data_IF_975246069960
#
_entry.id   IF_975246069960
#
_cell.length_a   1.000
_cell.length_b   1.000
_cell.length_c   1.000
_cell.angle_alpha   90.00
_cell.angle_beta   90.00
_cell.angle_gamma   90.00
#
_symmetry.space_group_name_H-M   'P 1'
#
loop_
_entity.id
_entity.type
_entity.pdbx_description
1 polymer ?
#
# COMPACT_ATOMS: atom_id res chain seq x y z
N UNK A 1 -18.09 11.48 2.08
CA UNK A 1 -16.67 11.70 2.90
C UNK A 1 -15.77 11.35 2.12
N UNK A 2 -14.25 11.58 1.66
CA UNK A 2 -13.68 11.38 1.22
C UNK A 2 -12.31 11.22 1.69
N UNK A 3 -11.61 10.06 1.54
CA UNK A 3 -10.22 10.26 2.17
C UNK A 3 -8.74 10.32 1.10
N UNK A 4 -7.96 10.67 1.39
CA UNK A 4 -6.50 10.67 1.13
C UNK A 4 -5.65 10.18 1.95
N UNK A 5 -4.82 8.92 1.37
CA UNK A 5 -3.74 8.34 2.25
C UNK A 5 -2.53 8.99 2.01
N UNK A 6 -1.74 9.69 2.25
CA UNK A 6 -0.62 10.50 2.54
C UNK A 6 0.48 10.02 3.34
N UNK A 7 1.92 9.53 2.30
CA UNK A 7 2.95 8.79 2.76
C UNK A 7 4.35 9.45 2.00
N UNK A 8 5.17 9.36 2.08
CA UNK A 8 6.43 9.63 0.93
C UNK A 8 6.22 8.86 -0.03
N UNK A 9 7.32 9.19 -1.47
CA UNK A 9 7.01 8.50 -2.62
C UNK A 9 7.68 7.11 -2.03
N UNK A 10 9.17 7.30 -1.86
CA UNK A 10 10.46 6.28 -1.14
C UNK A 10 9.50 5.30 -0.15
N UNK A 11 8.80 5.29 0.58
CA UNK A 11 7.85 4.57 1.23
C UNK A 11 6.79 3.48 0.41
N UNK A 12 6.17 4.10 -0.68
CA UNK A 12 5.86 4.08 -1.11
C UNK A 12 5.98 2.68 -2.66
N UNK A 13 7.11 3.16 -2.71
CA UNK A 13 8.23 2.31 -4.07
C UNK A 13 8.79 1.04 -2.74
N UNK A 14 9.38 0.93 -1.60
CA UNK A 14 9.76 -0.03 -0.91
C UNK A 14 8.47 -0.66 -0.81
N UNK A 15 7.14 -0.54 -0.34
CA UNK A 15 6.01 -0.91 -0.12
C UNK A 15 5.75 -2.09 -1.09
N UNK A 16 5.43 -1.20 -2.47
CA UNK A 16 4.96 -1.82 -3.76
C UNK A 16 6.23 -3.42 -3.96
N UNK A 17 7.69 -2.48 -4.54
CA UNK A 17 8.38 -3.12 -4.60
C UNK A 17 9.05 -4.87 -4.10
N UNK A 18 8.34 -4.48 -2.82
CA UNK A 18 9.23 -5.25 -1.54
C UNK A 18 8.13 -6.23 -1.45
N UNK A 19 6.61 -6.30 -2.18
CA UNK A 19 5.64 -7.09 -2.07
C UNK A 19 5.71 -8.84 -2.81
N UNK A 20 5.32 -9.31 -1.94
CA UNK A 20 5.37 -10.84 -2.67
C UNK A 20 4.10 -11.72 -2.31
N UNK A 21 4.04 -12.41 -3.33
CA UNK A 21 2.42 -13.20 -2.96
C UNK A 21 2.36 -14.67 -3.25
N UNK A 22 1.46 -15.11 -2.27
CA UNK A 22 1.41 -16.54 -2.57
C UNK A 22 -0.29 -16.56 -3.30
N UNK A 23 0.15 -16.85 -4.72
CA UNK A 23 -1.06 -16.63 -5.82
C UNK A 23 -2.10 -18.07 -5.04
N UNK A 24 -1.86 -19.31 -4.13
CA UNK A 24 -2.85 -20.26 -4.15
C UNK A 24 -3.88 -20.11 -3.15
N UNK A 25 -2.85 -18.88 -2.34
CA UNK A 25 -3.90 -18.45 -1.42
C UNK A 25 -4.36 -16.67 -1.18
N UNK A 26 -3.41 -15.81 -1.88
CA UNK A 26 -3.74 -14.27 -2.52
C UNK A 26 -3.01 -13.95 -0.93
N UNK A 27 -2.35 -14.59 0.08
CA UNK A 27 -1.75 -14.23 0.76
C UNK A 27 -0.51 -13.04 0.34
N UNK A 28 -0.13 -11.63 0.82
CA UNK A 28 0.88 -10.96 0.84
C UNK A 28 1.90 -11.10 1.74
N UNK A 29 3.19 -10.48 1.57
CA UNK A 29 4.16 -10.48 2.37
C UNK A 29 5.16 -9.58 1.79
N UNK A 30 5.62 -8.81 2.17
CA UNK A 30 6.71 -7.68 2.67
C UNK A 30 8.54 -8.31 2.81
N UNK A 31 9.56 -8.18 1.89
CA UNK A 31 10.34 -8.37 2.36
C UNK A 31 10.92 -7.50 3.42
N UNK A 32 10.94 -6.04 3.58
CA UNK A 32 11.11 -5.17 4.65
C UNK A 32 10.40 -5.32 6.06
N UNK A 33 8.63 -5.19 5.39
CA UNK A 33 8.29 -4.54 6.63
C UNK A 33 7.06 -5.81 6.77
N UNK A 34 7.04 -6.88 6.64
CA UNK A 34 6.15 -7.85 6.46
C UNK A 34 6.58 -9.68 6.29
N UNK A 35 8.15 -10.15 6.13
CA UNK A 35 8.38 -10.70 5.72
C UNK A 35 8.37 -12.32 6.05
N UNK A 36 8.16 -13.22 5.00
CA UNK A 36 8.32 -14.54 5.29
C UNK A 36 9.06 -14.93 6.14
N UNK A 37 8.80 -16.31 7.28
CA UNK A 37 9.78 -17.33 8.42
C UNK A 37 10.84 -17.60 7.20
N UNK A 38 10.39 -18.17 6.02
CA UNK A 38 11.49 -18.83 4.81
C UNK A 38 11.35 -17.65 3.69
N UNK A 39 12.70 -17.57 3.23
CA UNK A 39 12.49 -16.73 1.98
C UNK A 39 12.10 -17.16 0.88
N UNK A 40 10.78 -16.74 0.01
CA UNK A 40 10.63 -16.73 -1.03
C UNK A 40 9.31 -17.98 -1.00
N UNK A 41 9.28 -18.48 0.57
CA UNK A 41 8.15 -19.44 0.81
C UNK A 41 7.20 -18.87 1.32
N UNK A 42 5.88 -19.69 1.32
CA UNK A 42 4.18 -18.81 1.71
C UNK A 42 4.60 -19.60 3.50
N UNK A 43 4.17 -18.80 4.30
CA UNK A 43 4.65 -19.70 6.00
C UNK A 43 3.70 -20.68 6.22
N UNK A 44 2.32 -21.17 5.61
CA UNK A 44 1.84 -22.20 5.80
C UNK A 44 1.52 -23.17 5.11
N UNK A 45 1.97 -22.83 3.71
CA UNK A 45 1.74 -23.90 2.47
C UNK A 45 3.42 -24.32 2.25
N UNK A 46 4.12 -23.74 2.42
CA UNK A 46 5.39 -24.04 2.20
C UNK A 46 5.77 -23.60 0.61
N UNK A 47 4.80 -22.95 0.01
CA UNK A 47 5.28 -22.74 -1.52
C UNK A 47 5.43 -21.18 -2.05
N UNK A 48 5.89 -21.57 -3.48
CA UNK A 48 6.98 -20.54 -3.36
C UNK A 48 5.55 -19.08 -3.40
N UNK A 49 6.27 -18.25 -3.46
CA UNK A 49 6.30 -16.97 -3.24
C UNK A 49 6.68 -16.25 -4.73
N UNK A 50 5.59 -15.06 -4.95
CA UNK A 50 5.94 -14.66 -6.50
C UNK A 50 5.59 -12.93 -6.11
N UNK A 51 6.49 -12.53 -7.56
CA UNK A 51 6.29 -10.92 -7.52
C UNK A 51 5.63 -10.75 -8.55
N UNK A 52 5.22 -9.34 -8.63
CA UNK A 52 4.31 -9.40 -9.95
C UNK A 52 5.06 -8.43 -10.56
N UNK A 53 4.93 -8.32 -12.02
CA UNK A 53 5.36 -8.07 -13.37
C UNK A 53 5.67 -6.22 -12.99
N UNK A 54 4.37 -5.72 -12.21
CA UNK A 54 4.26 -4.27 -12.24
C UNK A 54 4.69 -3.86 -10.97
N UNK A 55 5.42 -4.68 -9.74
CA UNK A 55 5.62 -4.30 -8.95
C UNK A 55 7.05 -4.41 -9.10
N UNK A 56 8.14 -4.13 -10.11
CA UNK A 56 9.76 -3.45 -10.31
C UNK A 56 9.41 -2.39 -10.03
N UNK A 57 10.82 -2.08 -8.93
CA UNK A 57 10.81 -0.91 -9.03
C UNK A 57 10.81 0.52 -10.09
N UNK A 58 11.04 0.30 -11.35
CA UNK A 58 11.22 0.82 -12.15
C UNK A 58 9.77 1.34 -12.95
N UNK A 59 9.00 0.41 -12.80
CA UNK A 59 7.68 0.56 -13.36
C UNK A 59 6.65 1.19 -12.04
N UNK A 60 7.00 0.55 -10.95
CA UNK A 60 6.62 1.62 -9.72
C UNK A 60 6.96 3.19 -9.72
N UNK A 61 8.13 3.61 -10.08
CA UNK A 61 8.50 5.20 -10.26
C UNK A 61 7.70 5.44 -11.01
N UNK A 62 7.36 4.86 -12.60
CA UNK A 62 6.72 5.41 -13.90
C UNK A 62 5.25 5.75 -13.15
N UNK A 63 4.54 4.45 -12.79
CA UNK A 63 3.39 4.83 -11.67
C UNK A 63 2.98 5.92 -10.87
N UNK A 64 3.87 5.97 -10.36
CA UNK A 64 4.33 6.73 -9.21
C UNK A 64 4.23 8.38 -9.89
N UNK A 65 5.20 8.34 -10.68
CA UNK A 65 4.99 9.81 -11.80
C UNK A 65 3.37 10.11 -12.45
N UNK A 66 3.40 8.74 -12.77
CA UNK A 66 1.78 9.19 -13.70
C UNK A 66 0.64 9.55 -12.21
N UNK A 67 0.29 8.85 -11.46
CA UNK A 67 -0.37 9.01 -10.08
C UNK A 67 0.09 10.96 -10.02
N UNK A 68 1.67 11.26 -9.97
CA UNK A 68 0.83 12.98 -9.99
C UNK A 68 0.65 14.04 -10.86
N UNK A 69 0.89 13.12 -12.37
CA UNK A 69 0.50 13.91 -13.58
C UNK A 69 -0.98 13.93 -13.48
N UNK A 70 -1.52 12.92 -13.41
CA UNK A 70 -2.98 12.64 -13.83
C UNK A 70 -4.00 13.02 -12.17
N UNK A 71 -3.82 11.66 -11.15
CA UNK A 71 -4.71 11.54 -10.12
C UNK A 71 -4.43 13.04 -9.15
N UNK A 72 -3.02 13.62 -9.03
CA UNK A 72 -3.25 14.82 -7.83
C UNK A 72 -4.01 15.95 -8.32
N UNK A 73 -4.19 16.42 -9.60
CA UNK A 73 -4.93 17.34 -9.41
C UNK A 73 -6.72 16.99 -9.09
N UNK A 74 -6.67 15.82 -9.22
CA UNK A 74 -8.17 15.40 -8.55
C UNK A 74 -8.24 15.46 -7.03
N UNK A 75 -7.41 15.07 -6.40
CA UNK A 75 -6.97 14.67 -4.72
C UNK A 75 -6.95 17.21 -4.61
N UNK A 76 -6.07 17.33 -5.43
CA UNK A 76 -6.42 18.94 -5.16
C UNK A 76 -7.67 19.64 -4.88
N UNK A 77 -8.46 19.05 -6.40
CA UNK A 77 -9.84 19.28 -6.33
C UNK A 77 -10.98 19.20 -4.81
N UNK A 78 -10.83 18.06 -4.62
CA UNK A 78 -11.18 17.49 -3.73
C UNK A 78 -11.23 18.09 -2.10
N UNK A 79 -9.91 18.67 -2.19
CA UNK A 79 -9.30 19.54 -1.07
C UNK A 79 -9.75 20.54 -1.21
N UNK A 80 -9.71 21.44 -2.05
CA UNK A 80 -10.52 22.52 -2.08
C UNK A 80 -11.33 22.85 -2.07
N UNK A 81 -12.60 21.94 -1.54
CA UNK A 81 -14.08 21.63 -1.61
C UNK A 81 -14.07 21.80 -0.24
N UNK A 82 -13.27 21.05 0.19
CA UNK A 82 -12.71 21.26 1.72
C UNK A 82 -13.78 19.24 2.49
N UNK A 83 -14.28 18.44 1.36
CA UNK A 83 -14.71 17.46 1.52
C UNK A 83 -13.64 16.48 1.52
N UNK A 84 -12.27 16.33 1.83
CA UNK A 84 -11.01 15.47 1.84
C UNK A 84 -10.66 15.44 3.10
N UNK A 85 -10.47 14.47 4.03
CA UNK A 85 -9.51 13.97 5.02
C UNK A 85 -8.36 13.27 4.76
N UNK A 86 -7.35 14.17 5.22
CA UNK A 86 -5.76 13.43 4.64
C UNK A 86 -5.92 12.22 6.35
N UNK A 87 -5.25 11.19 5.71
CA UNK A 87 -5.12 10.21 6.78
C UNK A 87 -3.48 10.06 6.50
N UNK A 88 -2.99 10.06 7.64
CA UNK A 88 -1.30 9.25 7.54
C UNK A 88 -1.38 8.17 7.33
N UNK A 89 -0.91 7.67 6.24
CA UNK A 89 -0.83 6.36 5.75
C UNK A 89 0.97 5.75 5.99
N UNK A 90 1.43 6.11 6.98
CA UNK A 90 2.65 5.70 7.32
C UNK A 90 3.31 4.73 8.69
N UNK A 91 1.93 4.74 9.01
CA UNK A 91 1.68 3.64 9.98
C UNK A 91 1.68 2.13 9.80
N UNK A 92 1.85 1.42 10.76
CA UNK A 92 0.99 -0.09 10.39
C UNK A 92 -0.09 -0.47 10.38
N UNK A 93 -0.79 -1.42 9.57
CA UNK A 93 -2.11 -2.08 9.31
C UNK A 93 -2.81 -1.61 10.50
N UNK A 94 -2.45 -2.63 11.69
CA UNK A 94 -3.09 -2.33 12.89
C UNK A 94 -3.57 -0.94 13.70
N UNK A 95 -2.98 -0.37 13.30
CA UNK A 95 -3.08 1.70 13.88
C UNK A 95 -4.40 1.75 13.08
N UNK A 96 -4.96 1.26 11.89
CA UNK A 96 -6.09 1.46 11.19
C UNK A 96 -7.21 0.67 11.26
N UNK A 97 -6.86 -0.07 11.80
CA UNK A 97 -7.94 -1.33 12.39
C UNK A 97 -8.44 -1.33 13.76
N UNK A 98 -7.75 -0.02 14.22
CA UNK A 98 -8.90 0.32 15.43
C UNK A 98 -9.91 1.76 15.62
N UNK A 99 -9.29 2.19 14.21
CA UNK A 99 -10.03 3.65 13.72
C UNK A 99 -12.21 3.52 14.36
N UNK A 100 -12.43 2.15 13.33
CA UNK A 100 -13.48 1.94 13.45
C UNK A 100 -14.91 1.95 14.50
N UNK A 101 -14.50 2.04 15.53
CA UNK A 101 -15.09 2.44 16.86
C UNK A 101 -15.12 3.22 17.69
N UNK A 102 -14.93 4.17 17.22
CA UNK A 102 -15.28 5.87 17.62
C UNK A 102 -16.64 6.67 16.70
N UNK A 103 -17.58 6.04 16.53
CA UNK A 103 -19.04 6.39 16.66
C UNK A 103 -20.07 5.74 16.24
N UNK A 104 -20.32 4.99 17.07
CA UNK A 104 -21.57 3.74 17.44
C UNK A 104 -22.31 4.89 18.63
N UNK A 105 -22.89 5.89 18.89
CA UNK A 105 -23.43 6.43 20.00
C UNK A 105 -23.00 6.86 21.29
#
# INVERSE_FOLDING_TARGET
MYFDYVFPDDMAIRRIAGRRFHITSGRSYNIEFNPPKIEGRDDITGEKLVQREDDKEEIVQSRINTYHELTEPLVRYYQKQGILKAIDGTGSPGKYLCRDKTNSK
#
